data_IF_920766959815
#
_entry.id   IF_920766959815
#
_cell.length_a   1.000
_cell.length_b   1.000
_cell.length_c   1.000
_cell.angle_alpha   90.00
_cell.angle_beta   90.00
_cell.angle_gamma   90.00
#
_symmetry.space_group_name_H-M   'P 1'
#
loop_
_entity.id
_entity.type
_entity.pdbx_description
1 polymer ?
#
# COMPACT_ATOMS: atom_id res chain seq x y z
N UNK A 1 11.75 10.97 3.98
CA UNK A 1 10.49 10.28 3.77
C UNK A 1 9.56 11.26 3.12
N UNK A 2 8.69 11.31 1.95
CA UNK A 2 7.23 12.35 1.34
C UNK A 2 6.83 11.36 2.64
N UNK A 3 5.26 12.11 2.74
CA UNK A 3 4.43 11.80 3.89
C UNK A 3 3.06 11.95 3.24
N UNK A 4 3.08 12.18 1.86
CA UNK A 4 1.42 12.43 1.18
C UNK A 4 2.02 11.99 -0.41
N UNK A 5 0.45 11.86 -0.66
CA UNK A 5 0.92 10.32 -2.22
C UNK A 5 0.91 11.97 -3.27
N UNK A 6 0.61 12.87 -3.12
CA UNK A 6 0.52 14.12 -3.73
C UNK A 6 1.88 14.61 -4.09
N UNK A 7 3.02 13.96 -2.99
CA UNK A 7 4.28 14.61 -3.16
C UNK A 7 4.74 13.53 -4.25
N UNK A 8 4.63 12.20 -5.25
CA UNK A 8 5.27 10.75 -5.30
C UNK A 8 5.99 11.93 -6.36
N UNK A 9 6.27 12.34 -7.42
CA UNK A 9 6.75 12.95 -8.38
C UNK A 9 8.22 14.09 -7.90
N UNK A 10 7.98 14.25 -6.51
CA UNK A 10 8.78 15.35 -5.80
C UNK A 10 10.63 14.15 -5.46
N UNK A 11 10.24 13.08 -5.22
CA UNK A 11 11.25 12.68 -4.85
C UNK A 11 12.66 12.65 -5.29
N UNK A 12 12.65 12.63 -6.87
CA UNK A 12 13.97 12.66 -7.54
C UNK A 12 14.53 13.86 -7.54
N UNK A 13 13.59 14.91 -7.88
CA UNK A 13 14.06 16.39 -7.72
C UNK A 13 14.56 16.95 -6.18
N UNK A 14 13.72 16.13 -5.27
CA UNK A 14 14.60 16.76 -3.83
C UNK A 14 15.90 16.09 -3.50
N UNK A 15 15.92 14.52 -4.13
CA UNK A 15 17.29 13.32 -3.76
C UNK A 15 18.21 14.44 -4.51
N UNK A 16 18.23 14.99 -5.85
CA UNK A 16 19.16 15.71 -6.55
C UNK A 16 19.53 17.13 -6.26
N UNK A 17 18.43 18.09 -5.34
CA UNK A 17 18.87 19.25 -5.01
C UNK A 17 19.90 19.04 -3.42
N UNK A 18 19.21 17.71 -2.51
CA UNK A 18 19.61 17.99 -1.09
C UNK A 18 20.97 16.99 -0.74
N UNK A 19 21.10 16.22 -2.35
CA UNK A 19 22.12 15.19 -1.81
C UNK A 19 22.19 14.00 -1.13
N UNK A 20 20.79 13.62 -0.74
CA UNK A 20 20.68 12.76 0.45
C UNK A 20 19.04 12.09 -0.14
N UNK A 21 19.01 10.49 -0.42
CA UNK A 21 18.17 9.66 -0.73
C UNK A 21 16.80 10.13 0.12
N UNK A 22 15.92 11.10 -1.00
CA UNK A 22 14.49 11.15 -0.86
C UNK A 22 13.50 9.47 -1.17
N UNK A 23 12.72 9.46 -0.54
CA UNK A 23 12.05 7.84 -0.78
C UNK A 23 10.30 8.41 -1.01
N UNK A 24 10.02 8.12 -1.51
CA UNK A 24 8.26 8.51 -2.50
C UNK A 24 7.55 7.24 -1.86
N UNK A 25 7.08 7.22 -0.59
CA UNK A 25 5.79 6.01 -0.62
C UNK A 25 5.03 5.23 -1.96
N UNK A 26 4.42 6.40 -2.72
CA UNK A 26 3.60 5.92 -3.67
C UNK A 26 4.32 4.39 -4.58
N UNK A 27 6.22 5.01 -5.06
CA UNK A 27 6.74 4.25 -5.84
C UNK A 27 7.41 2.94 -5.04
N UNK A 28 7.61 3.22 -3.64
CA UNK A 28 7.93 2.29 -3.12
C UNK A 28 7.05 1.21 -2.97
N UNK A 29 5.69 1.66 -2.16
CA UNK A 29 4.62 0.29 -2.40
C UNK A 29 4.49 -0.25 -3.35
N UNK A 30 4.44 0.16 -4.21
CA UNK A 30 4.18 -0.46 -5.91
C UNK A 30 5.46 -1.52 -6.17
N UNK A 31 7.18 -1.27 -5.84
CA UNK A 31 7.92 -2.01 -5.69
C UNK A 31 7.71 -3.27 -4.68
N UNK A 32 7.42 -2.81 -3.64
CA UNK A 32 7.04 -4.02 -2.48
C UNK A 32 5.89 -4.67 -2.89
N UNK A 33 5.16 -4.41 -3.74
CA UNK A 33 3.88 -5.43 -3.91
C UNK A 33 4.28 -6.24 -5.44
N UNK A 34 4.98 -5.95 -5.85
CA UNK A 34 5.71 -6.27 -7.53
C UNK A 34 6.48 -7.59 -6.83
N UNK A 35 7.61 -7.03 -5.79
CA UNK A 35 8.15 -8.28 -4.83
C UNK A 35 7.40 -9.37 -4.25
N UNK A 36 6.74 -8.77 -3.49
CA UNK A 36 5.53 -10.21 -2.45
C UNK A 36 5.00 -10.81 -4.06
N UNK A 37 4.25 -10.69 -5.06
CA UNK A 37 4.08 -11.27 -6.07
C UNK A 37 5.06 -11.88 -6.62
N UNK A 38 6.17 -11.20 -7.11
CA UNK A 38 7.23 -12.22 -7.57
C UNK A 38 7.75 -13.78 -6.90
N UNK A 39 7.36 -13.36 -5.46
CA UNK A 39 7.95 -14.19 -4.23
C UNK A 39 6.76 -15.70 -4.30
N UNK A 40 5.75 -15.16 -4.71
CA UNK A 40 4.50 -15.98 -4.18
C UNK A 40 3.80 -15.54 -2.79
N UNK A 41 4.19 -14.48 -2.32
CA UNK A 41 3.40 -14.63 -1.03
C UNK A 41 2.33 -13.31 -1.17
N UNK A 42 1.82 -13.66 -0.15
CA UNK A 42 0.02 -13.03 -0.49
C UNK A 42 -0.41 -12.32 1.10
N UNK A 43 -1.29 -11.76 1.92
CA UNK A 43 -1.95 -11.63 2.84
C UNK A 43 -2.30 -12.91 3.56
N UNK A 44 -1.55 -13.67 5.00
CA UNK A 44 -1.76 -14.52 5.43
C UNK A 44 -3.62 -14.48 5.92
N UNK A 45 -4.10 -15.76 5.76
CA UNK A 45 -5.79 -15.88 6.07
C UNK A 45 -5.60 -16.80 7.08
N UNK A 46 -4.20 -16.88 8.19
CA UNK A 46 -4.40 -17.06 9.08
C UNK A 46 -4.19 -16.22 10.70
N UNK A 47 -4.91 -16.10 11.39
CA UNK A 47 -5.18 -15.16 12.49
C UNK A 47 -6.10 -13.88 11.87
N UNK A 48 -4.77 -12.57 12.60
CA UNK A 48 -5.08 -11.34 12.29
C UNK A 48 -6.31 -10.88 10.88
N UNK A 49 -5.67 -11.15 9.89
CA UNK A 49 -5.55 -10.93 8.59
C UNK A 49 -7.17 -11.71 7.73
N UNK A 50 -7.09 -13.06 8.53
CA UNK A 50 -8.81 -13.47 7.90
C UNK A 50 -9.33 -12.58 7.32
N UNK A 51 -10.39 -13.42 6.70
CA UNK A 51 -11.58 -12.54 6.04
C UNK A 51 -12.50 -12.29 7.24
N UNK A 52 -13.12 -11.30 6.89
CA UNK A 52 -14.38 -10.83 7.79
C UNK A 52 -15.66 -12.03 8.18
N UNK A 53 -15.63 -11.77 9.43
CA UNK A 53 -16.70 -12.33 10.35
C UNK A 53 -18.08 -12.34 9.28
N UNK A 54 -18.95 -13.12 8.64
CA UNK A 54 -19.79 -13.04 8.26
C UNK A 54 -21.20 -12.34 8.98
N UNK A 55 -21.60 -11.37 8.43
CA UNK A 55 -22.82 -10.47 9.52
C UNK A 55 -22.99 -9.63 8.57
N UNK A 56 -24.60 -9.25 8.72
CA UNK A 56 -25.37 -8.26 7.93
C UNK A 56 -24.44 -6.67 7.83
N UNK A 57 -24.13 -6.46 6.95
CA UNK A 57 -23.58 -5.18 6.33
C UNK A 57 -25.00 -4.00 5.92
N UNK A 58 -25.06 -3.00 6.94
CA UNK A 58 -26.26 -2.20 6.49
C UNK A 58 -25.89 -0.70 5.87
N UNK A 59 -26.92 -0.16 4.56
CA UNK A 59 -26.96 0.42 3.88
C UNK A 59 -26.02 0.63 2.98
N UNK A 60 -25.27 1.65 2.45
CA UNK A 60 -24.20 1.62 1.46
C UNK A 60 -23.34 0.37 1.30
N UNK A 61 -22.98 0.09 2.84
CA UNK A 61 -21.74 -1.17 2.63
C UNK A 61 -22.35 -2.47 2.34
N UNK A 62 -23.92 -2.83 2.16
CA UNK A 62 -24.24 -4.10 1.75
C UNK A 62 -23.45 -5.10 0.80
N UNK A 63 -22.72 -4.22 -0.11
CA UNK A 63 -22.04 -4.79 -1.10
C UNK A 63 -20.35 -4.82 -0.74
N UNK A 64 -19.62 -4.39 0.32
CA UNK A 64 -18.62 -4.92 0.48
C UNK A 64 -17.73 -6.04 0.81
N UNK A 65 -18.75 -7.03 1.41
CA UNK A 65 -17.94 -8.60 1.71
C UNK A 65 -19.02 -9.13 1.25
N UNK A 66 -18.19 -9.48 -0.16
CA UNK A 66 -18.29 -10.64 -1.36
C UNK A 66 -16.90 -11.54 -1.40
#
# INVERSE_FOLDING_TARGET
MLGCGGMADLARELTQELGIPVIDGVSAAVKMIESLHALGLSTSKHGDLDFPLVKPLSGMFGSFNG
#
